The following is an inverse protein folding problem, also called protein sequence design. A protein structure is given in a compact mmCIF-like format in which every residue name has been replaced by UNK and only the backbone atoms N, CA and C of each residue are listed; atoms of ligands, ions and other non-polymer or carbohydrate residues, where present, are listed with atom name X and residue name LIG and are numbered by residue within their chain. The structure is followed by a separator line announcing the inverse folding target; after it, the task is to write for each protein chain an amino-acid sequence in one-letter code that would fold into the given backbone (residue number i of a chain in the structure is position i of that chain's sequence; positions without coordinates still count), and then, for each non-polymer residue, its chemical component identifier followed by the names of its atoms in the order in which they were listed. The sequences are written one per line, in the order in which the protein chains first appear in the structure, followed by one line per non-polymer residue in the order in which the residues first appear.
data_IF_753284174569
#
_entry.id   IF_753284174569
#
_cell.length_a   1.000
_cell.length_b   1.000
_cell.length_c   1.000
_cell.angle_alpha   90.00
_cell.angle_beta   90.00
_cell.angle_gamma   90.00
#
_symmetry.space_group_name_H-M   'P 1'
#
loop_
_entity.id
_entity.type
_entity.pdbx_description
1 polymer ?
#
# COMPACT_ATOMS: atom_id res chain seq x y z
N UNK A 1 14.34 -1.01 12.09
CA UNK A 1 14.06 -1.60 13.22
C UNK A 1 13.09 -0.31 14.17
N UNK A 2 14.35 0.48 14.34
CA UNK A 2 13.66 2.20 15.30
C UNK A 2 12.78 3.20 14.49
N UNK A 3 13.34 3.09 12.91
CA UNK A 3 12.18 3.62 12.13
C UNK A 3 11.03 3.05 11.98
N UNK A 4 10.79 1.92 11.82
CA UNK A 4 9.83 0.99 11.02
C UNK A 4 8.79 1.08 12.61
N UNK A 5 9.35 1.03 13.89
CA UNK A 5 8.51 1.08 14.49
C UNK A 5 7.74 2.37 14.74
N UNK A 6 8.54 3.45 14.41
CA UNK A 6 8.04 4.91 14.64
C UNK A 6 6.70 5.50 13.54
N UNK A 7 7.31 4.76 12.39
CA UNK A 7 6.54 4.63 11.25
C UNK A 7 4.77 4.04 11.41
N UNK A 8 5.16 2.80 12.00
CA UNK A 8 4.05 2.19 12.49
C UNK A 8 3.38 2.85 13.93
N UNK A 9 4.02 3.02 14.29
CA UNK A 9 3.04 4.21 15.77
C UNK A 9 2.76 5.51 15.33
N UNK A 10 3.03 5.98 14.07
CA UNK A 10 2.51 7.18 13.34
C UNK A 10 1.50 5.90 12.47
N UNK A 11 1.06 5.20 11.88
CA UNK A 11 0.10 4.82 11.54
C UNK A 11 -1.36 4.38 12.74
N UNK A 12 -0.30 3.87 13.84
CA UNK A 12 -1.66 3.73 15.09
C UNK A 12 -2.66 5.11 15.45
N UNK A 13 -1.33 5.75 15.54
CA UNK A 13 -2.08 7.05 15.59
C UNK A 13 -3.02 7.72 14.73
N UNK A 14 -2.55 7.62 13.40
CA UNK A 14 -3.58 8.18 12.79
C UNK A 14 -5.17 7.37 12.22
N UNK A 15 -4.74 5.71 12.68
CA UNK A 15 -6.05 5.03 12.67
C UNK A 15 -6.99 5.36 13.65
N UNK A 16 -6.35 5.80 14.96
CA UNK A 16 -6.92 6.01 16.76
C UNK A 16 -7.30 8.02 16.88
N UNK A 17 -6.62 8.48 16.07
CA UNK A 17 -6.22 10.29 16.88
C UNK A 17 -6.17 10.42 15.30
N UNK A 18 -6.80 10.58 14.26
CA UNK A 18 -6.89 11.48 13.15
C UNK A 18 -6.97 12.89 13.09
N UNK A 19 -8.23 12.87 14.33
CA UNK A 19 -9.25 14.06 14.29
C UNK A 19 -7.91 15.62 15.12
N UNK A 20 -7.41 14.89 16.07
CA UNK A 20 -6.57 15.51 16.01
C UNK A 20 -5.11 16.30 15.33
N UNK A 21 -5.41 15.71 14.25
CA UNK A 21 -3.81 15.91 13.33
C UNK A 21 -4.55 16.93 12.02
N UNK A 22 -4.06 17.24 10.61
CA UNK A 22 -3.94 17.63 9.83
C UNK A 22 -3.67 16.08 8.92
N UNK A 23 -4.66 15.48 9.07
CA UNK A 23 -4.32 13.97 8.35
C UNK A 23 -4.09 13.84 7.38
N UNK A 24 -4.56 13.96 6.02
CA UNK A 24 -4.11 14.22 5.05
C UNK A 24 -2.50 14.39 4.50
N UNK A 25 -1.90 15.43 5.52
CA UNK A 25 -0.20 15.48 5.06
C UNK A 25 0.49 14.59 5.78
N UNK A 26 -0.35 14.19 7.02
CA UNK A 26 0.37 12.66 7.70
C UNK A 26 -0.09 11.28 7.66
N UNK A 27 -0.85 11.28 6.69
CA UNK A 27 -1.12 10.11 5.99
C UNK A 27 0.06 10.29 4.98
N UNK A 28 -0.21 10.91 4.19
CA UNK A 28 0.62 11.29 2.86
C UNK A 28 2.16 10.67 2.88
N UNK A 29 2.71 11.24 4.32
CA UNK A 29 4.18 11.24 4.80
C UNK A 29 3.84 9.83 5.26
N UNK A 30 3.24 9.08 6.21
CA UNK A 30 3.08 7.67 6.68
C UNK A 30 3.02 7.05 5.20
N UNK A 31 2.33 7.38 4.15
CA UNK A 31 2.84 6.48 2.93
C UNK A 31 4.18 6.60 2.35
N UNK A 32 4.52 7.48 2.22
CA UNK A 32 6.03 7.75 1.42
C UNK A 32 6.87 6.72 2.28
N UNK A 33 6.93 6.58 3.38
CA UNK A 33 7.46 5.17 4.41
C UNK A 33 7.17 3.88 4.41
N UNK A 34 6.53 3.82 3.32
CA UNK A 34 5.99 2.07 3.17
C UNK A 34 6.38 1.65 2.19
N UNK A 35 7.21 0.13 2.04
CA UNK A 35 6.92 -0.40 2.75
C UNK A 35 8.11 -0.79 3.83
N UNK A 36 7.53 -1.51 4.77
CA UNK A 36 8.67 -1.54 5.96
C UNK A 36 9.08 -2.68 5.85
N UNK A 37 10.57 -2.88 5.92
CA UNK A 37 11.04 -4.21 5.91
C UNK A 37 11.79 -4.81 7.09
N UNK A 38 12.24 -3.62 7.79
CA UNK A 38 13.32 -4.06 8.85
C UNK A 38 12.49 -4.71 10.33
N UNK A 39 11.54 -4.31 10.19
CA UNK A 39 11.14 -4.90 11.70
C UNK A 39 9.49 -5.53 11.17
N UNK A 40 9.63 -6.52 10.78
CA UNK A 40 8.32 -7.28 10.21
C UNK A 40 7.26 -7.50 11.64
N UNK A 41 7.64 -7.29 12.22
CA UNK A 41 6.20 -7.09 13.44
C UNK A 41 5.65 -5.75 13.20
N UNK A 42 6.00 -4.63 13.10
CA UNK A 42 5.43 -3.80 12.97
C UNK A 42 5.17 -3.03 11.22
N UNK A 43 6.09 -4.00 10.16
CA UNK A 43 5.66 -4.59 9.03
C UNK A 43 4.60 -4.66 8.44
N UNK A 44 3.93 -5.80 9.27
CA UNK A 44 2.66 -6.41 9.28
C UNK A 44 1.51 -5.55 9.76
N UNK A 45 1.69 -4.83 10.96
CA UNK A 45 0.81 -4.10 11.71
C UNK A 45 0.70 -2.74 10.61
N UNK A 46 1.71 -2.02 9.74
CA UNK A 46 1.23 -1.05 8.81
C UNK A 46 0.79 -1.78 7.49
N UNK A 47 1.14 -2.89 7.01
CA UNK A 47 0.73 -3.18 6.07
C UNK A 47 -0.88 -3.68 5.99
N UNK A 48 -1.14 -4.26 6.99
CA UNK A 48 -2.68 -4.44 7.12
C UNK A 48 -3.58 -3.33 7.12
N UNK A 49 -2.82 -1.66 7.92
CA UNK A 49 -3.50 -0.67 8.19
C UNK A 49 -3.87 -0.06 6.65
N UNK A 50 -2.48 -0.39 5.94
CA UNK A 50 -2.66 -0.15 4.68
C UNK A 50 -3.77 -0.38 3.61
N UNK A 51 -4.12 -1.90 3.66
CA UNK A 51 -5.17 -2.43 3.28
C UNK A 51 -6.48 -1.87 3.93
N UNK A 52 -6.48 -1.63 5.19
CA UNK A 52 -7.93 -1.09 5.65
C UNK A 52 -8.26 -0.17 5.34
N UNK A 53 -7.25 0.81 4.80
CA UNK A 53 -7.70 2.26 4.77
C UNK A 53 -8.21 1.86 3.68
N UNK A 54 -7.39 1.55 2.11
CA UNK A 54 -7.93 0.80 0.74
C UNK A 54 -9.19 0.56 0.74
N UNK A 55 -9.66 -0.34 1.61
CA UNK A 55 -10.85 -1.08 1.79
C UNK A 55 -11.81 0.04 1.96
N UNK A 56 -11.82 0.62 2.57
CA UNK A 56 -12.95 1.61 2.79
C UNK A 56 -12.49 3.29 2.07
N UNK A 57 -11.48 3.03 1.11
CA UNK A 57 -11.50 4.15 0.09
C UNK A 57 -11.42 5.76 0.95
N UNK A 58 -10.47 5.37 1.88
CA UNK A 58 -10.12 6.64 2.27
C UNK A 58 -9.67 7.83 1.67
N UNK A 59 -10.44 8.70 1.83
CA UNK A 59 -10.32 10.19 1.02
C UNK A 59 -8.69 11.01 1.31
N UNK A 60 -8.69 10.61 2.57
CA UNK A 60 -7.07 11.48 2.79
C UNK A 60 -6.13 10.18 2.25
N UNK A 61 -5.75 9.21 2.82
CA UNK A 61 -5.58 8.33 2.07
C UNK A 61 -4.68 8.39 0.63
N UNK A 62 -5.84 8.17 -0.13
CA UNK A 62 -6.11 8.38 -1.81
C UNK A 62 -5.60 9.64 -2.35
N UNK A 63 -5.89 10.27 -1.51
CA UNK A 63 -5.98 12.07 -1.80
C UNK A 63 -6.50 12.52 -3.05
N UNK A 64 -6.71 14.11 -3.11
CA UNK A 64 -6.96 14.79 -4.60
C UNK A 64 -6.84 13.57 -5.77
N UNK A 65 -8.31 13.43 -6.47
CA UNK A 65 -8.35 12.91 -8.01
C UNK A 65 -7.51 11.86 -7.57
N UNK A 66 -7.31 10.56 -6.28
CA UNK A 66 -6.74 9.47 -5.99
C UNK A 66 -4.88 9.88 -6.68
N UNK A 67 -4.54 10.83 -6.55
CA UNK A 67 -2.93 11.02 -6.57
C UNK A 67 -2.04 10.17 -5.95
N UNK A 68 -2.35 9.67 -4.74
CA UNK A 68 -1.42 8.68 -4.18
C UNK A 68 -1.50 7.18 -4.56
N UNK A 69 -2.91 6.91 -5.83
CA UNK A 69 -2.52 5.67 -5.97
C UNK A 69 -1.71 4.90 -6.43
N UNK A 70 -0.88 5.32 -6.85
CA UNK A 70 0.32 5.14 -7.81
C UNK A 70 1.52 4.61 -6.50
N UNK A 71 1.67 5.18 -5.64
CA UNK A 71 2.23 4.97 -5.02
C UNK A 71 1.82 3.87 -3.98
N UNK A 72 0.84 3.62 -3.34
CA UNK A 72 -0.25 2.65 -2.73
C UNK A 72 0.31 1.45 -3.66
N UNK A 73 0.22 1.45 -5.01
CA UNK A 73 0.26 0.10 -6.43
C UNK A 73 1.33 -0.39 -5.85
N UNK A 74 2.55 0.67 -5.98
CA UNK A 74 3.98 0.37 -6.32
C UNK A 74 4.19 -0.78 -4.61
N UNK A 75 3.63 0.17 -3.56
CA UNK A 75 3.79 -0.64 -2.01
C UNK A 75 3.93 -2.00 -1.71
N UNK A 76 2.31 -1.87 -2.64
CA UNK A 76 1.65 -3.68 -2.66
C UNK A 76 2.59 -4.70 -3.78
N UNK A 77 2.80 -3.84 -4.74
CA UNK A 77 4.22 -4.66 -5.60
C UNK A 77 5.56 -5.22 -4.78
N UNK A 78 6.22 -4.14 -4.29
CA UNK A 78 7.48 -3.94 -3.09
C UNK A 78 7.17 -5.57 -2.20
N UNK A 79 5.84 -5.09 -1.56
CA UNK A 79 5.50 -6.32 -0.69
C UNK A 79 4.95 -7.78 -1.08
N UNK A 80 4.59 -7.68 -2.09
CA UNK A 80 4.14 -8.95 -2.89
C UNK A 80 5.21 -9.67 -3.66
N UNK A 81 6.43 -8.74 -3.73
CA UNK A 81 7.86 -9.08 -4.07
C UNK A 81 8.46 -10.12 -3.30
N UNK A 82 8.65 -8.94 -1.75
CA UNK A 82 9.58 -9.50 -0.87
C UNK A 82 8.69 -10.97 -0.58
N UNK A 83 7.41 -11.20 0.04
CA UNK A 83 6.74 -12.04 -0.34
C UNK A 83 6.20 -12.48 1.33
N UNK A 84 5.91 -13.37 1.93
CA UNK A 84 5.00 -13.72 3.21
C UNK A 84 5.95 -12.75 4.32
N UNK A 85 6.85 -12.54 4.40
CA UNK A 85 7.49 -12.20 5.67
C UNK A 85 7.15 -10.59 5.93
N UNK A 86 6.49 -9.90 4.59
CA UNK A 86 6.61 -8.62 5.57
C UNK A 86 5.28 -8.00 5.82
N UNK A 87 4.05 -9.53 5.65
CA UNK A 87 2.41 -9.42 5.14
C UNK A 87 1.74 -10.22 5.97
N UNK A 88 0.66 -10.56 6.42
CA UNK A 88 0.33 -11.59 7.00
C UNK A 88 -0.44 -12.38 5.58
N UNK A 89 -0.61 -13.72 5.59
CA UNK A 89 -1.55 -14.12 4.49
C UNK A 89 -2.81 -13.46 3.64
N UNK A 90 -3.56 -13.33 5.05
CA UNK A 90 -4.85 -12.42 5.08
C UNK A 90 -4.42 -10.51 4.28
N UNK A 91 -3.59 -10.54 4.75
CA UNK A 91 -2.85 -8.89 4.08
C UNK A 91 -2.82 -9.21 2.77
N UNK A 92 -1.81 -10.22 2.43
CA UNK A 92 -1.32 -10.38 0.95
C UNK A 92 -2.81 -10.68 0.33
N UNK A 93 -3.58 -11.72 0.24
CA UNK A 93 -4.63 -11.79 -0.30
C UNK A 93 -5.56 -10.87 -0.48
N UNK A 94 -5.51 -9.59 0.57
CA UNK A 94 -6.71 -8.09 0.42
C UNK A 94 -5.75 -7.54 -0.60
N UNK A 95 -4.10 -7.51 -0.46
CA UNK A 95 -3.92 -6.44 -1.17
C UNK A 95 -4.00 -7.10 -2.72
N UNK A 96 -3.70 -8.25 -3.30
CA UNK A 96 -4.57 -9.30 -4.38
C UNK A 96 -5.92 -8.65 -5.17
N UNK A 97 -6.88 -8.86 -4.23
CA UNK A 97 -8.21 -8.78 -4.36
C UNK A 97 -7.82 -7.08 -4.75
N UNK A 98 -7.43 -5.92 -4.01
CA UNK A 98 -7.75 -4.59 -4.38
C UNK A 98 -7.05 -4.07 -5.76
N UNK A 99 -5.50 -4.63 -5.64
CA UNK A 99 -4.98 -4.78 -7.32
C UNK A 99 -5.92 -4.84 -8.51
N UNK A 100 -6.43 -6.43 -8.01
CA UNK A 100 -7.42 -7.01 -9.15
C UNK A 100 -8.58 -5.42 -9.46
N UNK A 101 -9.38 -5.40 -8.38
CA UNK A 101 -10.39 -4.22 -8.53
C UNK A 101 -9.78 -2.30 -9.20
N UNK A 102 -8.29 -2.32 -8.88
CA UNK A 102 -8.15 -1.50 -9.21
C UNK A 102 -7.84 -1.91 -10.82
N UNK A 103 -7.04 -2.75 -11.42
CA UNK A 103 -7.08 -3.20 -12.52
C UNK A 103 -8.27 -2.89 -13.37
N UNK A 104 -9.26 -3.60 -12.69
CA UNK A 104 -10.61 -3.96 -13.48
C UNK A 104 -11.33 -2.48 -13.89
N UNK A 105 -11.23 -1.59 -13.11
CA UNK A 105 -11.58 -0.36 -12.65
C UNK A 105 -10.53 0.84 -13.85
N UNK A 106 -9.63 0.40 -14.18
CA UNK A 106 -8.68 1.48 -14.69
C UNK A 106 -8.90 0.96 -16.52
N UNK A 107 -8.79 2.04 -16.61
CA UNK A 107 -8.78 2.52 -17.92
C UNK A 107 -7.41 1.46 -18.85
N UNK A 108 -8.20 0.46 -19.52
CA UNK A 108 -6.47 -0.19 -20.13
C UNK A 108 -5.32 0.44 -20.16
N UNK A 109 -5.43 1.69 -20.76
CA UNK A 109 -4.10 2.78 -21.32
C UNK A 109 -3.18 2.94 -19.90
N UNK A 110 -4.08 3.71 -19.02
CA UNK A 110 -3.39 3.78 -18.16
C UNK A 110 -3.07 2.88 -16.63
N UNK A 111 -3.42 1.71 -16.99
CA UNK A 111 -3.23 0.59 -16.26
C UNK A 111 -2.01 0.46 -17.09
N UNK A 112 -1.85 -0.39 -18.57
CA UNK A 112 -0.27 -0.50 -19.03
C UNK A 112 0.59 0.92 -18.74
N UNK A 113 0.59 1.81 -18.78
CA UNK A 113 1.18 3.36 -18.86
C UNK A 113 1.38 2.70 -17.38
N UNK A 114 1.08 2.69 -16.47
CA UNK A 114 0.98 2.89 -15.14
C UNK A 114 2.85 1.03 -14.85
N UNK A 115 2.10 0.17 -15.25
CA UNK A 115 3.13 -1.37 -15.28
C UNK A 115 4.01 -1.11 -15.83
N UNK A 116 4.20 -0.06 -17.25
CA UNK A 116 5.35 0.16 -17.56
C UNK A 116 6.50 1.45 -17.16
N UNK A 117 5.90 2.01 -15.98
CA UNK A 117 6.46 3.21 -15.11
C UNK A 117 6.90 2.25 -13.62
N UNK A 118 6.95 0.86 -13.44
CA UNK A 118 7.46 0.27 -12.57
C UNK A 118 8.56 -0.46 -13.53
N UNK A 119 9.23 -1.05 -11.87
CA UNK A 119 10.84 -1.73 -12.22
C UNK A 119 10.10 -3.23 -12.67
N UNK A 120 11.22 -3.34 -13.62
CA UNK A 120 10.74 -4.93 -14.25
C UNK A 120 10.52 -6.28 -13.57
N UNK A 121 11.02 -6.07 -12.55
CA UNK A 121 10.92 -7.19 -11.24
C UNK A 121 9.49 -7.05 -10.66
N UNK A 122 9.43 -5.60 -10.39
CA UNK A 122 8.09 -6.03 -9.34
C UNK A 122 6.50 -6.29 -10.40
N UNK A 123 6.50 -5.55 -11.60
CA UNK A 123 6.15 -5.72 -12.69
C UNK A 123 6.04 -7.09 -13.28
N UNK A 124 6.76 -8.05 -13.44
CA UNK A 124 6.34 -9.44 -13.47
C UNK A 124 5.89 -10.29 -12.42
N UNK A 125 6.15 -10.01 -11.18
CA UNK A 125 5.68 -10.09 -10.11
C UNK A 125 3.95 -10.31 -10.01
N UNK A 126 3.65 -8.95 -10.07
CA UNK A 126 2.41 -8.41 -10.11
C UNK A 126 1.48 -9.14 -11.35
N UNK A 127 2.26 -9.76 -12.54
CA UNK A 127 1.86 -9.65 -13.73
C UNK A 127 1.48 -11.52 -13.06
N UNK A 128 2.32 -12.21 -12.71
CA UNK A 128 1.96 -13.06 -12.54
C UNK A 128 1.38 -13.64 -11.14
N UNK A 129 0.95 -12.80 -10.58
CA UNK A 129 0.01 -12.95 -9.28
C UNK A 129 -1.85 -12.15 -9.56
N UNK A 130 -1.59 -11.51 -10.54
CA UNK A 130 -3.08 -11.23 -11.37
C UNK A 130 -3.63 -12.25 -12.38
N UNK A 131 -2.44 -13.19 -12.68
CA UNK A 131 -2.89 -13.84 -14.03
C UNK A 131 -3.56 -15.62 -13.63
N UNK A 132 -2.96 -15.53 -12.09
CA UNK A 132 -3.78 -16.70 -11.41
C UNK A 132 -5.27 -16.89 -10.45
#
# INVERSE_FOLDING_TARGET
MAHDAAVSALGKFLQFHREKLNAAQFLKTWLRHLPLENNLNEAKVAHHQLCSLVEVSDVELLGPKKKNLHKIVTVYAEILWAGKKLATEETVSQMIKQLELYRRRSIPSTWRSFMLSMENHLRRKLESKLSS
#
